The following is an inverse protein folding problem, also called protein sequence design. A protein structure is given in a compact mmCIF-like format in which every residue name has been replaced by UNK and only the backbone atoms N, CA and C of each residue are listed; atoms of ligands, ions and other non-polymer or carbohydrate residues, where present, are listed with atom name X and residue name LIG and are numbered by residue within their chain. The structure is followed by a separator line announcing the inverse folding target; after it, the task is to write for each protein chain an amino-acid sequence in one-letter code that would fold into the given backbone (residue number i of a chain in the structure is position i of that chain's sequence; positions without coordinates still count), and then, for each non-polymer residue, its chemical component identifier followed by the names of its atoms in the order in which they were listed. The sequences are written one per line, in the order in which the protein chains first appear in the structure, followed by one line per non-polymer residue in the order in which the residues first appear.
data_IF_489495745237
#
_entry.id   IF_489495745237
#
_cell.length_a   1.000
_cell.length_b   1.000
_cell.length_c   1.000
_cell.angle_alpha   90.00
_cell.angle_beta   90.00
_cell.angle_gamma   90.00
#
_symmetry.space_group_name_H-M   'P 1'
#
loop_
_entity.id
_entity.type
_entity.pdbx_description
1 polymer ?
#
# COMPACT_ATOMS: atom_id res chain seq x y z
N UNK A 1 5.89 -21.26 48.86
CA UNK A 1 4.88 -20.78 48.10
C UNK A 1 5.76 -19.01 48.27
N UNK A 2 5.95 -18.64 47.18
CA UNK A 2 5.68 -18.96 45.83
C UNK A 2 4.63 -17.84 45.62
N UNK A 3 4.83 -16.38 45.38
CA UNK A 3 3.93 -15.38 44.46
C UNK A 3 5.20 -14.59 43.70
N UNK A 4 5.38 -15.02 42.65
CA UNK A 4 6.59 -14.34 42.24
C UNK A 4 5.85 -13.11 41.10
N UNK A 5 6.80 -12.08 41.48
CA UNK A 5 6.49 -10.35 40.69
C UNK A 5 6.21 -10.34 39.26
N UNK A 6 4.70 -10.40 38.92
CA UNK A 6 4.94 -10.06 37.55
C UNK A 6 5.91 -9.00 37.11
N UNK A 7 6.83 -9.45 36.41
CA UNK A 7 7.60 -7.98 36.11
C UNK A 7 7.06 -7.62 34.13
N UNK A 8 6.33 -6.84 34.08
CA UNK A 8 5.78 -6.49 32.91
C UNK A 8 6.43 -7.01 31.56
N UNK A 9 5.33 -7.30 30.55
CA UNK A 9 5.46 -7.83 29.75
C UNK A 9 5.63 -6.18 28.45
N UNK A 10 6.85 -6.32 28.44
CA UNK A 10 7.08 -4.58 27.90
C UNK A 10 7.32 -5.24 26.43
N UNK A 11 6.50 -4.48 25.57
CA UNK A 11 6.74 -4.92 24.52
C UNK A 11 7.38 -4.29 23.69
N UNK A 12 9.09 -4.83 23.44
CA UNK A 12 9.89 -4.46 23.12
C UNK A 12 9.96 -4.87 21.89
N UNK A 13 10.05 -3.90 21.21
CA UNK A 13 10.25 -4.38 19.73
C UNK A 13 10.92 -5.40 19.71
N UNK A 14 10.65 -6.55 19.25
CA UNK A 14 11.18 -7.96 18.90
C UNK A 14 12.35 -8.09 17.61
N UNK A 15 13.56 -7.71 18.38
CA UNK A 15 14.53 -7.37 17.64
C UNK A 15 14.84 -8.63 16.53
N UNK A 16 14.08 -8.46 15.66
CA UNK A 16 13.93 -9.44 14.34
C UNK A 16 15.51 -10.10 14.22
N UNK A 17 15.79 -11.00 14.81
CA UNK A 17 17.57 -11.65 14.93
C UNK A 17 18.32 -11.79 13.96
N UNK A 18 19.34 -11.59 13.92
CA UNK A 18 19.92 -11.73 12.36
C UNK A 18 19.96 -12.76 11.29
N UNK A 19 18.93 -13.92 11.87
CA UNK A 19 18.60 -14.93 11.12
C UNK A 19 17.08 -14.73 10.65
N UNK A 20 16.76 -13.46 10.64
CA UNK A 20 14.76 -13.15 10.17
C UNK A 20 15.21 -13.25 8.67
N UNK A 21 15.75 -14.18 7.59
CA UNK A 21 15.99 -13.90 6.24
C UNK A 21 15.09 -14.99 5.84
N UNK A 22 13.66 -14.25 5.84
CA UNK A 22 12.70 -14.84 4.75
C UNK A 22 13.24 -15.89 3.84
N UNK A 23 12.95 -17.37 3.42
CA UNK A 23 13.36 -17.73 2.85
C UNK A 23 13.12 -17.57 1.31
N UNK A 24 14.02 -17.88 0.44
CA UNK A 24 13.49 -17.13 -1.03
C UNK A 24 12.40 -18.28 -1.65
N UNK A 25 11.90 -18.91 -1.53
CA UNK A 25 10.38 -20.00 -1.76
C UNK A 25 9.42 -18.77 -0.95
N UNK A 26 9.40 -18.23 0.34
CA UNK A 26 8.29 -17.76 1.14
C UNK A 26 7.94 -16.73 0.11
N UNK A 27 9.38 -15.69 0.13
CA UNK A 27 9.48 -14.54 -0.96
C UNK A 27 8.85 -14.75 -3.34
N UNK A 28 9.45 -15.67 -3.04
CA UNK A 28 8.80 -16.38 -4.17
C UNK A 28 7.13 -16.51 -4.54
N UNK A 29 6.68 -17.33 -3.88
CA UNK A 29 5.04 -16.96 -3.04
C UNK A 29 3.96 -16.10 -2.77
N UNK A 30 5.09 -15.10 -1.98
CA UNK A 30 4.65 -14.23 -1.66
C UNK A 30 4.46 -12.96 -2.93
N UNK A 31 5.61 -12.85 -3.78
CA UNK A 31 5.47 -12.27 -5.01
C UNK A 31 4.13 -13.22 -5.98
N UNK A 32 4.44 -14.39 -6.16
CA UNK A 32 3.36 -14.74 -7.09
C UNK A 32 1.54 -14.93 -6.77
N UNK A 33 1.43 -14.56 -5.34
CA UNK A 33 0.40 -14.08 -4.81
C UNK A 33 -0.37 -12.56 -4.90
N UNK A 34 0.74 -12.10 -4.29
CA UNK A 34 0.57 -10.19 -4.49
C UNK A 34 0.77 -9.95 -6.81
N UNK A 35 1.39 -10.70 -7.34
CA UNK A 35 1.36 -10.46 -9.09
C UNK A 35 -0.16 -11.01 -9.39
N UNK A 36 -0.50 -11.88 -8.48
CA UNK A 36 -2.18 -12.39 -8.91
C UNK A 36 -2.86 -11.29 -9.01
N UNK A 37 -3.12 -10.50 -7.50
CA UNK A 37 -3.90 -9.71 -7.23
C UNK A 37 -3.51 -8.58 -8.07
N UNK A 38 -2.21 -8.06 -8.16
CA UNK A 38 -2.19 -6.88 -8.96
C UNK A 38 -2.52 -6.94 -10.28
N UNK A 39 -2.35 -7.98 -11.24
CA UNK A 39 -3.04 -8.16 -12.60
C UNK A 39 -4.40 -8.47 -12.62
N UNK A 40 -5.15 -8.61 -11.54
CA UNK A 40 -6.33 -8.46 -11.73
C UNK A 40 -6.52 -7.09 -11.40
N UNK A 41 -6.46 -6.51 -10.62
CA UNK A 41 -6.41 -5.04 -9.80
C UNK A 41 -6.20 -3.84 -11.55
N UNK A 42 -4.89 -4.65 -12.26
CA UNK A 42 -4.37 -3.58 -13.56
C UNK A 42 -5.29 -3.85 -14.64
N UNK A 43 -5.83 -5.28 -14.85
CA UNK A 43 -6.13 -5.77 -16.00
C UNK A 43 -7.38 -4.53 -16.30
N UNK A 44 -8.03 -4.52 -14.94
CA UNK A 44 -9.31 -3.88 -15.11
C UNK A 44 -9.36 -2.17 -15.65
N UNK A 45 -7.88 -1.63 -15.10
CA UNK A 45 -7.69 -0.45 -15.78
C UNK A 45 -6.82 0.19 -17.10
N UNK A 46 -6.69 -1.26 -17.57
CA UNK A 46 -6.04 -1.57 -18.77
C UNK A 46 -7.13 -1.21 -20.01
N UNK A 47 -8.41 -1.80 -19.65
CA UNK A 47 -9.49 -1.37 -20.47
C UNK A 47 -9.42 -0.33 -20.59
N UNK A 48 -9.50 0.92 -19.93
CA UNK A 48 -10.09 2.23 -20.03
C UNK A 48 -9.61 2.42 -21.17
N UNK A 49 -8.14 2.74 -22.10
CA UNK A 49 -7.55 3.11 -23.04
C UNK A 49 -8.12 2.53 -24.63
N UNK A 50 -8.32 1.40 -24.61
CA UNK A 50 -8.80 0.71 -25.58
C UNK A 50 -10.73 1.54 -25.52
N UNK A 51 -11.34 1.56 -24.54
CA UNK A 51 -12.96 1.85 -24.46
C UNK A 51 -12.80 3.17 -24.98
N UNK A 52 -12.07 4.01 -24.19
CA UNK A 52 -12.42 5.64 -24.59
C UNK A 52 -11.82 5.43 -26.13
N UNK A 53 -10.98 4.98 -26.93
CA UNK A 53 -10.31 4.89 -28.37
C UNK A 53 -11.67 4.22 -29.42
N UNK A 54 -11.86 2.79 -28.81
CA UNK A 54 -12.64 2.30 -30.13
C UNK A 54 -14.10 2.38 -29.47
N UNK A 55 -14.54 2.63 -28.15
CA UNK A 55 -16.16 2.50 -28.04
C UNK A 55 -16.40 4.18 -28.42
N UNK A 56 -15.70 4.94 -27.90
CA UNK A 56 -15.65 6.55 -27.56
C UNK A 56 -15.60 7.31 -28.60
N UNK A 57 -14.20 6.65 -29.63
CA UNK A 57 -13.70 7.50 -30.61
C UNK A 57 -12.84 8.69 -30.39
N UNK A 58 -12.49 8.78 -28.67
CA UNK A 58 -11.56 9.61 -28.52
C UNK A 58 -10.18 9.77 -28.83
N UNK A 59 -9.29 10.54 -29.10
CA UNK A 59 -8.04 10.37 -29.42
C UNK A 59 -6.96 9.94 -27.79
N UNK A 60 -7.02 9.09 -28.00
CA UNK A 60 -5.33 8.58 -27.35
C UNK A 60 -4.74 9.75 -26.13
N UNK A 61 -4.02 10.87 -27.23
CA UNK A 61 -3.43 12.12 -26.66
C UNK A 61 -4.41 12.90 -25.34
N UNK A 62 -5.86 12.77 -25.22
CA UNK A 62 -6.79 13.43 -24.54
C UNK A 62 -6.74 12.45 -23.03
N UNK A 63 -6.84 11.42 -23.39
CA UNK A 63 -6.82 9.82 -22.35
C UNK A 63 -5.54 10.23 -21.95
N UNK A 64 -4.43 9.97 -21.90
CA UNK A 64 -2.91 10.65 -21.69
C UNK A 64 -3.00 11.75 -21.13
N UNK A 65 -3.52 12.61 -21.84
CA UNK A 65 -3.22 14.01 -20.75
C UNK A 65 -4.02 14.35 -19.40
N UNK A 66 -5.31 13.47 -19.20
CA UNK A 66 -6.12 13.36 -18.20
C UNK A 66 -5.20 12.49 -16.99
N UNK A 67 -5.06 12.22 -17.42
CA UNK A 67 -4.19 10.40 -16.39
C UNK A 67 -2.58 11.25 -15.85
N UNK A 68 -2.19 12.01 -17.20
CA UNK A 68 -1.26 12.79 -16.74
C UNK A 68 -1.33 13.88 -15.66
N UNK A 69 -2.38 14.82 -15.80
CA UNK A 69 -2.78 15.62 -14.59
C UNK A 69 -3.08 14.71 -13.54
N UNK A 70 -4.12 13.86 -13.17
CA UNK A 70 -4.26 12.45 -12.41
C UNK A 70 -3.17 12.45 -11.86
N UNK A 71 -1.95 11.74 -12.20
CA UNK A 71 -0.81 12.06 -11.58
C UNK A 71 -0.21 12.68 -10.77
N UNK A 72 0.16 14.15 -11.60
CA UNK A 72 0.43 15.63 -11.35
C UNK A 72 -0.31 15.87 -10.13
N UNK A 73 -1.33 15.82 -9.71
CA UNK A 73 -2.06 15.87 -8.91
C UNK A 73 -1.65 15.16 -7.45
N UNK A 74 -1.84 13.68 -7.76
CA UNK A 74 -1.52 12.99 -6.66
C UNK A 74 -0.43 12.92 -6.05
N UNK A 75 0.87 13.57 -6.76
CA UNK A 75 2.41 13.79 -6.84
C UNK A 75 2.39 15.08 -5.61
N UNK A 76 1.23 15.66 -5.53
CA UNK A 76 0.96 16.51 -4.48
C UNK A 76 0.39 15.97 -3.45
N UNK A 77 -0.45 15.53 -3.66
CA UNK A 77 -1.44 14.99 -2.40
C UNK A 77 -0.85 14.14 -1.50
N UNK A 78 -0.20 12.89 -2.15
CA UNK A 78 0.32 12.05 -1.54
C UNK A 78 1.36 12.73 -0.59
N UNK A 79 2.22 13.69 -0.55
CA UNK A 79 3.07 13.78 0.47
C UNK A 79 2.06 14.69 1.37
N UNK A 80 0.78 15.84 0.90
CA UNK A 80 0.45 16.16 2.38
C UNK A 80 -0.69 15.42 2.88
N UNK A 81 -1.02 14.50 2.03
CA UNK A 81 -2.02 13.21 3.13
C UNK A 81 -1.02 12.50 4.24
N UNK A 82 0.55 12.18 3.33
CA UNK A 82 1.69 11.54 4.17
C UNK A 82 1.68 12.43 5.78
N UNK A 83 1.82 13.47 5.50
CA UNK A 83 2.41 14.43 6.45
C UNK A 83 1.05 14.81 7.57
N UNK A 84 -0.50 15.03 7.04
CA UNK A 84 -1.16 14.87 7.78
C UNK A 84 -1.56 13.74 8.60
N UNK A 85 -1.08 12.75 7.74
CA UNK A 85 -1.47 11.49 8.42
C UNK A 85 -0.81 11.00 9.81
N UNK A 86 0.63 11.45 9.36
CA UNK A 86 1.81 11.44 10.05
C UNK A 86 1.38 12.24 11.33
N UNK A 87 1.02 13.57 11.27
CA UNK A 87 0.67 14.29 12.33
C UNK A 87 -0.69 14.44 13.36
N UNK A 88 -1.55 13.25 12.57
CA UNK A 88 -2.67 12.64 13.27
C UNK A 88 -2.78 12.23 14.35
N UNK A 89 -2.37 12.98 15.65
CA UNK A 89 -2.45 12.43 17.05
C UNK A 89 -3.94 11.85 17.59
N UNK A 90 -4.57 10.37 17.07
CA UNK A 90 -5.50 9.89 17.14
C UNK A 90 -5.26 9.42 18.61
N UNK A 91 -6.03 9.52 19.35
CA UNK A 91 -6.60 8.71 20.68
C UNK A 91 -6.72 7.41 21.05
N UNK A 92 -6.95 7.14 19.87
CA UNK A 92 -7.49 5.12 19.99
C UNK A 92 -5.83 4.29 19.33
N UNK A 93 -4.97 4.80 18.78
CA UNK A 93 -3.56 4.36 18.85
C UNK A 93 -3.37 4.45 17.63
N UNK A 94 -1.97 4.39 17.66
CA UNK A 94 -0.91 4.30 16.04
C UNK A 94 -1.08 4.52 14.63
N UNK A 95 -2.19 3.32 14.59
CA UNK A 95 -2.23 2.38 13.25
C UNK A 95 -3.83 1.97 12.83
N UNK A 96 -5.03 2.38 13.78
CA UNK A 96 -6.22 1.87 13.76
C UNK A 96 -7.29 3.37 12.57
N UNK A 97 -6.93 4.64 12.53
CA UNK A 97 -7.60 5.37 11.83
C UNK A 97 -7.26 5.03 10.46
N UNK A 98 -6.57 4.50 9.63
CA UNK A 98 -6.38 4.73 8.22
C UNK A 98 -6.14 3.46 7.70
N UNK A 99 -6.31 2.16 8.49
CA UNK A 99 -6.84 1.22 7.65
C UNK A 99 -7.75 0.76 6.88
#
# INVERSE_FOLDING_TARGET
MTSSPESSSQDQPEELGPDTRVPFFEKLMYGIGSGSFQLSSDGVKGLANPIYNITMGLNLAYVGLVLMIARFVNAFVDPVIGKWSDDFRSRWGRRRPFI
#
